data_IF_647152199676
#
_entry.id   IF_647152199676
#
_cell.length_a   1.000
_cell.length_b   1.000
_cell.length_c   1.000
_cell.angle_alpha   90.00
_cell.angle_beta   90.00
_cell.angle_gamma   90.00
#
_symmetry.space_group_name_H-M   'P 1'
#
loop_
_entity.id
_entity.type
_entity.pdbx_description
1 polymer ?
#
# COMPACT_ATOMS: atom_id res chain seq x y z
N UNK A 1 19.02 7.45 2.10
CA UNK A 1 19.73 6.55 1.97
C UNK A 1 21.46 6.60 1.78
N UNK A 2 22.39 7.32 1.28
CA UNK A 2 23.54 8.10 1.84
C UNK A 2 23.42 8.86 3.30
N UNK A 3 22.32 9.56 3.38
CA UNK A 3 22.46 10.17 4.93
C UNK A 3 22.47 9.37 6.13
N UNK A 4 20.95 8.23 5.81
CA UNK A 4 21.12 6.91 6.23
C UNK A 4 22.10 6.15 6.99
N UNK A 5 23.31 5.95 5.77
CA UNK A 5 24.05 4.99 5.76
C UNK A 5 25.63 5.89 6.70
N UNK A 6 25.40 7.13 6.83
CA UNK A 6 26.21 7.77 7.58
C UNK A 6 25.85 7.96 9.00
N UNK A 7 24.41 7.94 8.88
CA UNK A 7 23.57 8.09 10.36
C UNK A 7 24.09 6.97 11.05
N UNK A 8 24.22 5.47 10.47
CA UNK A 8 24.42 4.42 10.91
C UNK A 8 25.78 4.11 11.30
N UNK A 9 26.55 4.55 10.55
CA UNK A 9 27.93 4.67 10.59
C UNK A 9 28.13 5.26 12.39
N UNK A 10 27.37 6.20 12.52
CA UNK A 10 27.35 7.31 14.18
C UNK A 10 27.33 6.65 15.07
N UNK A 11 25.80 5.81 15.25
CA UNK A 11 25.28 5.11 15.60
C UNK A 11 26.21 3.70 16.10
N UNK A 12 26.69 2.81 15.17
CA UNK A 12 27.38 2.06 15.15
C UNK A 12 28.99 2.54 16.41
N UNK A 13 29.42 3.82 15.88
CA UNK A 13 30.42 4.04 16.58
C UNK A 13 30.36 4.75 18.05
N UNK A 14 29.09 4.96 18.29
CA UNK A 14 28.65 5.34 19.44
C UNK A 14 28.43 4.10 20.40
N UNK A 15 27.77 2.91 19.59
CA UNK A 15 27.56 1.73 20.04
C UNK A 15 29.06 0.73 20.73
N UNK A 16 29.88 1.06 19.67
CA UNK A 16 31.09 0.26 19.96
C UNK A 16 31.79 1.15 21.25
N UNK A 17 31.58 2.27 21.74
CA UNK A 17 32.14 2.94 22.75
C UNK A 17 31.95 2.74 24.17
N UNK A 18 30.33 2.65 23.85
CA UNK A 18 29.83 2.36 25.37
C UNK A 18 30.09 1.10 25.64
N UNK A 19 30.04 -0.03 24.58
CA UNK A 19 30.06 -0.81 25.17
C UNK A 19 31.17 -1.27 25.55
N UNK A 20 32.58 -1.02 25.13
CA UNK A 20 33.79 -0.81 25.91
C UNK A 20 33.53 -0.64 26.91
N UNK A 21 32.97 0.93 27.40
CA UNK A 21 33.24 1.65 28.31
C UNK A 21 32.69 0.56 29.31
N UNK A 22 31.31 0.30 29.00
CA UNK A 22 30.38 -0.55 30.22
C UNK A 22 31.12 -2.06 30.25
N UNK A 23 31.69 -3.01 29.39
CA UNK A 23 32.46 -3.87 29.91
C UNK A 23 33.49 -2.89 30.84
N UNK A 24 34.85 -2.53 30.29
CA UNK A 24 35.61 -1.92 31.39
C UNK A 24 35.35 -1.37 32.68
N UNK A 25 33.97 -1.18 32.90
CA UNK A 25 33.33 -0.65 34.11
C UNK A 25 33.07 -1.67 34.98
N UNK A 26 32.09 -3.01 34.40
CA UNK A 26 31.76 -4.26 35.48
C UNK A 26 32.98 -5.08 35.38
N UNK A 27 34.56 -5.05 34.51
CA UNK A 27 35.33 -6.25 34.83
C UNK A 27 36.84 -5.45 34.51
N UNK A 28 37.01 -4.85 35.37
CA UNK A 28 38.53 -4.06 35.25
C UNK A 28 39.47 -5.34 36.11
N UNK A 29 40.50 -4.88 34.77
CA UNK A 29 41.56 -5.84 34.88
C UNK A 29 41.56 -7.11 34.05
N UNK A 30 40.54 -7.53 32.84
CA UNK A 30 40.07 -8.43 32.19
C UNK A 30 41.08 -8.43 31.23
N UNK A 31 41.19 -9.09 30.64
CA UNK A 31 42.29 -9.89 29.64
C UNK A 31 41.49 -10.00 28.43
N UNK A 32 42.32 -8.82 27.24
CA UNK A 32 41.56 -8.77 26.27
C UNK A 32 41.69 -9.89 25.39
N UNK A 33 40.20 -10.73 25.62
CA UNK A 33 41.16 -11.98 24.59
C UNK A 33 39.62 -11.79 23.30
N UNK A 34 40.00 -12.25 21.93
CA UNK A 34 38.50 -11.95 21.12
C UNK A 34 37.48 -12.86 21.20
N UNK A 35 37.45 -13.86 21.97
CA UNK A 35 36.18 -14.35 22.71
C UNK A 35 35.39 -13.45 23.73
N UNK A 36 35.79 -13.13 24.43
CA UNK A 36 35.71 -11.75 25.14
C UNK A 36 35.44 -10.11 24.32
N UNK A 37 35.93 -9.96 23.11
CA UNK A 37 35.44 -8.92 22.33
C UNK A 37 34.12 -9.72 21.62
N UNK A 38 33.94 -10.58 21.12
CA UNK A 38 32.54 -11.28 20.24
C UNK A 38 31.38 -10.88 21.45
N UNK A 39 31.95 -11.63 22.81
CA UNK A 39 30.80 -11.35 23.99
C UNK A 39 30.58 -10.04 23.97
N UNK A 40 31.31 -8.98 24.03
CA UNK A 40 31.20 -7.71 24.00
C UNK A 40 30.14 -7.51 23.06
N UNK A 41 30.63 -7.26 21.66
CA UNK A 41 29.73 -6.94 20.27
C UNK A 41 28.56 -7.64 20.83
N UNK A 42 28.41 -8.99 20.76
CA UNK A 42 26.86 -9.58 20.83
C UNK A 42 26.20 -8.92 21.84
N UNK A 43 26.73 -8.81 23.08
CA UNK A 43 25.63 -7.76 24.48
C UNK A 43 25.88 -6.36 23.84
N UNK A 44 26.23 -5.96 23.09
CA UNK A 44 25.80 -4.69 23.09
C UNK A 44 24.92 -4.72 21.92
N UNK A 45 25.15 -5.35 21.01
CA UNK A 45 23.82 -5.51 19.56
C UNK A 45 22.74 -5.90 20.12
N UNK A 46 22.80 -7.17 21.24
CA UNK A 46 21.06 -7.50 22.07
C UNK A 46 20.73 -6.14 22.55
N UNK A 47 21.44 -5.11 23.71
CA UNK A 47 21.33 -3.86 23.95
C UNK A 47 20.27 -2.91 23.45
N UNK A 48 20.64 -2.96 21.97
CA UNK A 48 19.61 -2.26 21.29
C UNK A 48 18.11 -2.46 21.34
N UNK A 49 17.99 -3.77 21.73
CA UNK A 49 16.32 -4.59 21.39
C UNK A 49 16.16 -4.33 22.56
N UNK A 50 16.89 -3.43 23.93
CA UNK A 50 16.58 -3.38 25.08
C UNK A 50 15.95 -4.75 26.10
N UNK A 51 16.51 -5.94 25.18
CA UNK A 51 16.78 -6.98 26.00
C UNK A 51 17.73 -7.41 27.43
N UNK A 52 16.59 -6.95 28.30
CA UNK A 52 17.26 -6.40 29.94
C UNK A 52 17.53 -8.32 30.22
N UNK A 53 18.68 -8.90 29.93
CA UNK A 53 18.98 -10.18 30.28
C UNK A 53 19.57 -9.52 31.58
N UNK A 54 18.70 -9.22 32.83
CA UNK A 54 18.78 -8.91 34.31
C UNK A 54 18.87 -10.83 34.61
N UNK A 55 19.23 -11.55 33.97
CA UNK A 55 19.58 -13.09 34.15
C UNK A 55 20.58 -12.91 35.25
N UNK A 56 20.38 -13.13 36.62
CA UNK A 56 20.73 -13.41 37.84
C UNK A 56 22.09 -14.10 37.25
N UNK A 57 23.19 -13.93 37.39
CA UNK A 57 24.09 -14.74 36.91
C UNK A 57 24.47 -15.26 38.35
N UNK A 58 23.71 -15.99 39.03
CA UNK A 58 23.91 -16.55 40.46
C UNK A 58 25.30 -17.42 40.33
N UNK A 59 25.43 -17.88 39.09
CA UNK A 59 26.94 -18.62 38.91
C UNK A 59 28.01 -17.85 38.40
N UNK A 60 28.16 -17.17 38.84
CA UNK A 60 29.83 -16.38 38.94
C UNK A 60 30.80 -16.55 39.84
N UNK A 61 31.98 -16.26 39.32
CA UNK A 61 33.23 -16.43 40.77
C UNK A 61 34.21 -14.76 40.48
N UNK A 62 34.12 -14.45 41.66
CA UNK A 62 35.61 -13.45 41.58
C UNK A 62 36.95 -13.88 42.08
N UNK A 63 37.09 -15.67 42.19
CA UNK A 63 38.18 -15.88 42.02
C UNK A 63 38.80 -16.22 40.48
N UNK A 64 39.82 -15.50 40.45
CA UNK A 64 40.72 -15.19 39.62
C UNK A 64 41.22 -17.02 38.69
N UNK A 65 41.55 -17.96 39.70
CA UNK A 65 42.03 -18.78 38.65
C UNK A 65 40.60 -19.91 38.25
N UNK A 66 39.75 -18.98 38.70
CA UNK A 66 38.78 -19.79 37.71
C UNK A 66 37.99 -19.48 37.00
N UNK A 67 37.85 -17.84 36.79
CA UNK A 67 37.68 -17.30 35.78
C UNK A 67 38.48 -17.30 34.47
N UNK A 68 39.93 -17.67 34.53
CA UNK A 68 40.50 -17.76 34.11
C UNK A 68 40.80 -19.09 33.18
N UNK A 69 40.20 -20.56 34.15
CA UNK A 69 40.41 -21.49 33.21
C UNK A 69 39.00 -21.28 32.36
N UNK A 70 38.05 -20.80 32.48
CA UNK A 70 36.76 -20.29 31.30
C UNK A 70 35.78 -21.54 32.15
N UNK A 71 36.33 -21.77 33.09
CA UNK A 71 34.81 -22.57 33.78
C UNK A 71 33.38 -22.21 34.31
N UNK A 72 33.77 -20.96 34.69
CA UNK A 72 32.91 -19.81 34.96
C UNK A 72 33.01 -18.17 34.91
N UNK A 73 31.87 -17.61 34.24
CA UNK A 73 32.04 -15.97 34.09
C UNK A 73 32.27 -15.48 35.38
N UNK A 74 33.28 -13.94 35.01
CA UNK A 74 33.25 -13.51 36.29
C UNK A 74 32.04 -12.47 36.92
N UNK A 75 32.10 -12.25 38.29
CA UNK A 75 31.43 -11.82 38.29
C UNK A 75 31.47 -10.49 38.67
N UNK A 76 30.26 -9.14 38.30
CA UNK A 76 30.90 -7.93 38.25
C UNK A 76 31.17 -7.29 39.42
N UNK A 77 31.74 -6.10 39.42
CA UNK A 77 32.21 -5.24 40.74
C UNK A 77 30.65 -4.98 41.23
N UNK A 78 30.10 -4.67 43.06
CA UNK A 78 29.58 -4.09 43.44
C UNK A 78 29.04 -2.64 42.95
N UNK A 79 30.18 -1.67 42.74
CA UNK A 79 29.70 -0.52 42.09
C UNK A 79 29.45 -0.03 40.43
N UNK A 80 29.69 -1.45 39.97
CA UNK A 80 29.14 -1.75 38.33
C UNK A 80 27.92 -2.36 38.22
N UNK A 81 27.44 -3.07 39.24
CA UNK A 81 26.29 -3.73 39.32
C UNK A 81 25.24 -2.51 39.40
N UNK A 82 25.42 -1.03 40.64
CA UNK A 82 24.52 -0.75 40.87
C UNK A 82 24.43 0.85 39.94
N UNK A 83 25.36 1.00 39.14
CA UNK A 83 25.69 2.15 38.07
C UNK A 83 25.08 1.65 36.74
N UNK A 84 25.27 0.53 36.42
CA UNK A 84 25.03 -0.77 35.25
C UNK A 84 23.37 -0.17 34.27
N UNK A 85 22.38 -0.49 35.34
CA UNK A 85 21.13 0.50 34.64
C UNK A 85 20.74 1.76 34.68
N UNK A 86 21.61 2.30 34.82
CA UNK A 86 20.88 3.70 34.47
C UNK A 86 21.98 4.07 33.34
N UNK A 87 23.08 3.53 33.00
CA UNK A 87 23.64 3.60 32.11
C UNK A 87 23.55 3.21 30.86
N UNK A 88 22.89 2.31 30.86
CA UNK A 88 21.59 1.07 29.99
C UNK A 88 20.39 2.05 29.67
N UNK A 89 20.02 2.40 30.44
CA UNK A 89 19.00 3.56 30.22
C UNK A 89 18.85 4.55 29.04
N UNK A 90 20.06 5.68 30.15
CA UNK A 90 20.58 6.65 29.12
C UNK A 90 21.13 6.38 27.91
N UNK A 91 22.01 5.34 28.13
CA UNK A 91 22.27 5.29 26.46
C UNK A 91 21.71 4.17 25.64
N UNK A 92 20.24 3.72 25.81
CA UNK A 92 19.04 3.52 25.40
C UNK A 92 18.61 4.34 24.78
N UNK A 93 18.28 5.14 25.60
CA UNK A 93 17.46 6.42 25.45
C UNK A 93 18.34 7.16 24.14
N UNK A 94 19.06 7.62 24.12
CA UNK A 94 20.15 8.12 22.93
C UNK A 94 19.99 7.11 22.21
N UNK A 95 20.14 5.80 21.93
CA UNK A 95 19.80 5.16 20.89
C UNK A 95 18.22 5.26 20.11
N UNK A 96 17.56 5.15 20.86
CA UNK A 96 16.19 5.80 20.47
C UNK A 96 15.89 6.62 20.10
N UNK A 97 16.43 7.74 20.35
CA UNK A 97 15.95 8.96 19.83
C UNK A 97 16.59 9.13 18.33
N UNK A 98 18.03 8.72 18.46
CA UNK A 98 18.81 9.13 16.92
C UNK A 98 18.00 8.21 16.22
N UNK A 99 17.52 6.29 16.46
CA UNK A 99 16.69 5.63 15.74
C UNK A 99 15.50 6.08 14.92
N UNK A 100 14.87 6.59 15.86
CA UNK A 100 13.43 7.38 15.62
C UNK A 100 13.55 8.52 14.57
N UNK A 101 14.84 9.43 14.70
CA UNK A 101 15.15 10.22 14.14
C UNK A 101 15.51 9.90 12.36
N UNK A 102 16.23 9.26 12.43
CA UNK A 102 16.39 8.40 10.88
C UNK A 102 15.19 7.61 10.90
N UNK A 103 14.38 6.61 11.46
CA UNK A 103 13.36 6.01 10.61
C UNK A 103 12.16 7.16 10.60
N UNK A 104 11.70 8.04 11.29
CA UNK A 104 11.28 9.31 10.65
C UNK A 104 11.30 9.90 9.19
N UNK A 105 12.99 9.91 9.55
CA UNK A 105 13.25 10.82 8.00
C UNK A 105 13.27 9.98 6.59
N UNK A 106 13.42 8.33 6.93
CA UNK A 106 13.35 7.58 5.78
C UNK A 106 11.61 7.45 5.63
N UNK A 107 10.79 7.27 6.52
CA UNK A 107 9.56 7.00 6.37
C UNK A 107 8.81 8.38 5.35
N UNK A 108 9.12 9.82 5.89
CA UNK A 108 8.74 10.63 5.50
C UNK A 108 9.50 11.02 4.08
N UNK A 109 10.57 10.33 3.50
CA UNK A 109 11.29 10.57 1.72
C UNK A 109 10.19 9.37 1.35
N UNK A 110 10.07 8.66 2.16
CA UNK A 110 9.46 6.95 1.32
C UNK A 110 8.28 7.35 1.09
N UNK A 111 7.42 7.78 2.34
CA UNK A 111 6.00 8.01 1.73
C UNK A 111 5.87 9.03 1.01
N UNK A 112 6.68 10.34 1.25
CA UNK A 112 6.43 11.35 -0.26
C UNK A 112 6.32 10.60 -1.65
N UNK A 113 7.61 10.08 -1.84
CA UNK A 113 7.80 9.51 -2.84
C UNK A 113 6.75 8.34 -3.46
N UNK A 114 6.40 7.26 -2.20
CA UNK A 114 5.44 6.47 -2.87
C UNK A 114 3.75 7.34 -2.92
N UNK A 115 3.68 7.61 -2.45
CA UNK A 115 1.95 8.68 -2.33
C UNK A 115 2.43 9.31 -3.36
N UNK A 116 3.81 9.35 -4.19
CA UNK A 116 3.46 10.50 -5.55
C UNK A 116 3.02 9.64 -6.73
N UNK A 117 3.56 8.64 -6.53
CA UNK A 117 4.06 7.04 -7.27
C UNK A 117 2.19 6.59 -7.21
N UNK A 118 1.98 6.74 -5.90
CA UNK A 118 0.39 5.61 -5.81
C UNK A 118 -0.60 7.01 -5.99
N UNK A 119 -0.42 8.04 -6.20
CA UNK A 119 -1.83 8.82 -6.62
C UNK A 119 -1.75 8.95 -8.29
N UNK A 120 -0.63 8.60 -8.88
CA UNK A 120 -0.71 8.70 -10.74
C UNK A 120 -1.22 7.39 -10.45
N UNK A 121 -0.48 6.10 -9.89
CA UNK A 121 -1.57 4.96 -10.59
C UNK A 121 -2.94 5.02 -10.52
N UNK A 122 -3.39 5.57 -9.01
CA UNK A 122 -4.90 5.54 -8.69
C UNK A 122 -5.70 6.20 -9.35
N UNK A 123 -5.19 7.90 -10.37
CA UNK A 123 -5.39 8.45 -11.08
C UNK A 123 -5.84 7.56 -12.16
N UNK A 124 -5.26 6.44 -12.72
CA UNK A 124 -4.33 5.85 -14.01
C UNK A 124 -6.24 4.85 -13.97
N UNK A 125 -6.00 3.92 -12.22
CA UNK A 125 -7.05 2.76 -12.13
C UNK A 125 -8.32 3.78 -12.50
N UNK A 126 -8.67 4.66 -11.42
CA UNK A 126 -9.53 5.36 -11.65
C UNK A 126 -10.31 5.48 -12.92
N UNK A 127 -9.29 6.42 -13.63
CA UNK A 127 -9.77 6.91 -15.21
C UNK A 127 -10.38 5.31 -16.36
N UNK A 128 -9.31 4.52 -15.69
CA UNK A 128 -9.77 2.90 -16.58
C UNK A 128 -10.97 2.51 -15.92
N UNK A 129 -11.20 2.56 -14.70
CA UNK A 129 -12.65 1.96 -13.89
C UNK A 129 -13.78 3.07 -14.54
N UNK A 130 -13.54 4.25 -14.25
CA UNK A 130 -14.53 5.13 -14.83
C UNK A 130 -14.72 4.60 -16.57
N UNK A 131 -13.79 4.81 -17.53
CA UNK A 131 -14.58 4.36 -19.01
C UNK A 131 -14.37 2.80 -19.18
N UNK A 132 -14.76 1.85 -18.07
CA UNK A 132 -15.06 0.73 -18.53
C UNK A 132 -16.67 0.44 -17.97
N UNK A 133 -17.04 1.66 -16.58
CA UNK A 133 -18.27 1.69 -16.08
C UNK A 133 -19.18 2.70 -16.93
N UNK A 134 -18.98 3.12 -17.81
CA UNK A 134 -19.13 4.17 -19.33
C UNK A 134 -19.68 3.31 -20.41
N UNK A 135 -18.89 2.52 -20.84
CA UNK A 135 -19.42 1.88 -21.88
C UNK A 135 -19.85 0.24 -21.51
N UNK A 136 -20.04 -0.07 -20.18
CA UNK A 136 -20.85 -1.52 -20.31
C UNK A 136 -22.33 -0.88 -20.10
N UNK A 137 -23.30 -1.79 -20.69
CA UNK A 137 -25.06 -1.21 -20.12
C UNK A 137 -25.27 -0.62 -18.61
N UNK A 138 -25.77 -0.09 -18.41
CA UNK A 138 -26.33 0.39 -16.78
C UNK A 138 -27.06 -0.75 -16.17
N UNK A 139 -26.95 -1.79 -17.16
CA UNK A 139 -28.11 -2.76 -16.03
C UNK A 139 -27.26 -3.91 -15.43
N UNK A 140 -27.88 -3.35 -13.89
CA UNK A 140 -27.15 -4.67 -12.51
C UNK A 140 -27.49 -5.72 -12.91
N UNK A 141 -26.26 -6.65 -13.04
CA UNK A 141 -26.20 -8.21 -13.54
C UNK A 141 -27.47 -8.69 -12.81
N UNK A 142 -28.21 -8.47 -12.05
CA UNK A 142 -29.97 -9.30 -11.54
C UNK A 142 -30.95 -8.59 -12.62
N UNK A 143 -30.35 -7.37 -13.61
CA UNK A 143 -31.89 -7.23 -14.70
C UNK A 143 -31.62 -7.79 -16.12
N UNK A 144 -30.96 -8.13 -16.05
CA UNK A 144 -30.58 -9.16 -17.16
C UNK A 144 -31.27 -10.27 -17.81
N UNK A 145 -31.45 -11.40 -17.00
CA UNK A 145 -32.96 -12.09 -17.21
C UNK A 145 -33.98 -12.00 -17.48
N UNK A 146 -34.58 -11.03 -16.78
CA UNK A 146 -35.89 -10.37 -17.08
C UNK A 146 -36.06 -9.32 -18.60
N UNK A 147 -34.90 -8.77 -18.74
CA UNK A 147 -35.06 -8.17 -20.21
C UNK A 147 -34.82 -8.88 -21.26
N UNK A 148 -33.99 -9.63 -21.39
CA UNK A 148 -33.63 -10.60 -22.56
C UNK A 148 -34.99 -11.39 -23.03
N UNK A 149 -35.57 -12.17 -22.39
CA UNK A 149 -36.93 -12.50 -22.99
C UNK A 149 -37.76 -12.13 -23.43
N UNK A 150 -37.89 -10.48 -22.63
CA UNK A 150 -39.27 -10.11 -23.00
C UNK A 150 -38.95 -9.46 -24.49
N UNK A 151 -37.71 -8.69 -24.65
CA UNK A 151 -36.98 -8.44 -25.75
C UNK A 151 -37.15 -9.81 -27.17
N UNK A 152 -37.13 -10.53 -26.65
CA UNK A 152 -37.17 -11.61 -27.20
C UNK A 152 -38.72 -12.01 -27.92
N UNK A 153 -39.45 -12.06 -26.68
CA UNK A 153 -40.91 -12.36 -27.21
C UNK A 153 -41.72 -11.29 -27.63
N UNK A 154 -41.24 -10.02 -27.80
CA UNK A 154 -41.55 -8.81 -28.53
C UNK A 154 -41.20 -8.61 -30.08
N UNK A 155 -39.86 -8.93 -30.16
CA UNK A 155 -39.25 -9.36 -31.30
C UNK A 155 -40.24 -10.94 -32.48
N UNK A 156 -40.32 -11.58 -31.75
CA UNK A 156 -41.51 -12.72 -32.44
C UNK A 156 -42.43 -12.54 -32.68
N UNK A 157 -43.31 -11.29 -31.75
CA UNK A 157 -44.52 -10.93 -31.76
C UNK A 157 -44.08 -10.25 -33.01
N UNK A 158 -43.49 -9.69 -33.48
CA UNK A 158 -43.23 -8.59 -34.46
C UNK A 158 -42.65 -9.25 -35.79
N UNK A 159 -42.22 -10.00 -35.77
CA UNK A 159 -42.09 -10.86 -37.23
C UNK A 159 -42.98 -11.99 -37.50
N UNK A 160 -44.07 -12.48 -36.16
CA UNK A 160 -45.09 -13.09 -36.88
C UNK A 160 -46.06 -12.33 -37.74
N UNK A 161 -46.47 -10.86 -36.60
CA UNK A 161 -47.08 -9.99 -37.64
C UNK A 161 -46.81 -9.13 -38.58
N UNK A 162 -45.21 -9.05 -38.90
CA UNK A 162 -44.86 -9.13 -40.15
C UNK A 162 -45.08 -10.02 -41.57
N UNK A 163 -44.78 -11.54 -41.02
CA UNK A 163 -45.34 -12.38 -42.14
C UNK A 163 -46.79 -12.46 -41.79
N UNK A 164 -47.60 -12.13 -41.18
CA UNK A 164 -49.12 -11.97 -41.29
C UNK A 164 -49.95 -10.86 -42.48
N UNK A 165 -48.85 -9.63 -42.14
CA UNK A 165 -49.23 -8.70 -42.97
C UNK A 165 -49.12 -9.12 -44.31
N UNK A 166 -48.14 -9.51 -44.99
CA UNK A 166 -47.76 -9.82 -46.34
C UNK A 166 -49.26 -10.73 -47.10
N UNK A 167 -49.86 -11.41 -46.06
CA UNK A 167 -51.03 -12.84 -47.06
C UNK A 167 -52.57 -11.68 -47.26
N UNK A 168 -52.52 -10.16 -46.11
CA UNK A 168 -53.68 -10.06 -46.34
C UNK A 168 -54.03 -9.28 -47.27
N UNK A 169 -53.02 -9.09 -48.25
CA UNK A 169 -53.19 -7.98 -48.98
C UNK A 169 -53.56 -8.54 -50.52
N UNK A 170 -54.40 -9.93 -50.93
CA UNK A 170 -54.25 -10.31 -51.91
C UNK A 170 -56.16 -10.21 -52.33
N UNK A 171 -57.17 -9.97 -51.69
CA UNK A 171 -58.29 -10.46 -51.56
C UNK A 171 -59.38 -9.38 -51.24
N UNK A 172 -58.81 -8.31 -51.55
CA UNK A 172 -59.56 -6.54 -51.01
C UNK A 172 -59.51 -5.53 -52.65
N UNK A 173 -59.69 -6.01 -53.51
CA UNK A 173 -59.55 -5.12 -54.84
C UNK A 173 -60.21 -5.38 -56.11
N UNK A 174 -61.38 -5.70 -55.57
CA UNK A 174 -62.26 -5.40 -56.97
C UNK A 174 -63.81 -4.98 -56.28
N UNK A 175 -63.82 -3.89 -55.83
CA UNK A 175 -65.61 -3.12 -55.08
C UNK A 175 -64.95 -1.80 -54.94
N UNK A 176 -65.05 -0.90 -55.95
CA UNK A 176 -65.40 0.73 -55.49
C UNK A 176 -63.71 1.28 -55.80
N UNK A 177 -63.66 2.35 -56.88
CA UNK A 177 -64.87 3.27 -57.32
C UNK A 177 -64.42 4.60 -56.62
N UNK A 178 -64.12 5.58 -57.89
CA UNK A 178 -64.20 6.75 -58.12
C UNK A 178 -63.75 7.88 -56.91
N UNK A 179 -62.95 8.79 -57.40
CA UNK A 179 -63.14 10.18 -57.32
C UNK A 179 -63.04 11.17 -56.16
N UNK A 180 -61.89 12.34 -56.32
CA UNK A 180 -61.95 13.49 -55.66
C UNK A 180 -61.26 13.74 -54.42
N UNK A 181 -60.65 15.16 -53.76
CA UNK A 181 -59.47 15.81 -54.31
C UNK A 181 -58.99 16.36 -52.83
N UNK A 182 -57.88 17.10 -53.16
CA UNK A 182 -57.19 17.63 -52.02
C UNK A 182 -57.92 18.65 -50.57
N UNK A 183 -57.00 18.60 -49.73
CA UNK A 183 -56.63 19.39 -48.62
C UNK A 183 -55.50 19.31 -47.89
N UNK A 184 -54.77 20.34 -47.35
CA UNK A 184 -54.14 20.97 -46.48
C UNK A 184 -52.68 20.02 -46.03
N UNK A 185 -51.45 21.01 -46.43
CA UNK A 185 -50.72 21.74 -45.80
C UNK A 185 -51.19 21.85 -44.33
N UNK A 186 -50.66 21.18 -43.32
CA UNK A 186 -50.94 21.96 -42.29
C UNK A 186 -49.88 21.03 -41.37
N UNK A 187 -48.71 20.25 -42.11
CA UNK A 187 -47.93 19.46 -40.68
C UNK A 187 -46.14 19.73 -40.94
N UNK A 188 -45.83 20.66 -41.66
CA UNK A 188 -44.17 20.44 -41.59
C UNK A 188 -43.37 21.21 -40.87
N UNK A 189 -44.17 22.20 -39.87
CA UNK A 189 -43.47 22.61 -39.27
C UNK A 189 -43.17 22.47 -37.35
N UNK A 190 -43.12 20.90 -37.16
CA UNK A 190 -42.41 20.54 -35.79
C UNK A 190 -41.36 19.74 -35.89
N UNK A 191 -40.39 19.36 -37.02
CA UNK A 191 -39.38 18.81 -36.92
C UNK A 191 -38.20 19.23 -36.71
N UNK A 192 -37.92 20.50 -36.32
CA UNK A 192 -37.47 21.76 -36.31
C UNK A 192 -36.46 21.57 -34.74
N UNK A 193 -36.75 20.86 -33.33
CA UNK A 193 -36.61 21.24 -32.36
C UNK A 193 -35.06 20.50 -31.52
N UNK A 194 -34.18 19.85 -32.86
CA UNK A 194 -32.98 19.21 -31.72
C UNK A 194 -31.76 19.55 -32.42
N UNK A 195 -30.85 20.29 -31.96
CA UNK A 195 -29.63 20.12 -33.18
C UNK A 195 -28.75 18.91 -32.45
N UNK A 196 -28.05 18.46 -33.05
CA UNK A 196 -26.95 17.37 -32.99
C UNK A 196 -25.76 17.64 -32.49
N UNK A 197 -25.45 16.75 -31.33
CA UNK A 197 -24.02 16.74 -30.49
C UNK A 197 -22.88 17.11 -31.52
N UNK A 198 -21.97 17.71 -30.39
CA UNK A 198 -20.93 18.59 -31.42
C UNK A 198 -19.23 17.72 -30.50
N UNK A 199 -19.11 17.34 -31.67
CA UNK A 199 -17.55 17.41 -31.88
C UNK A 199 -16.74 17.03 -30.65
N UNK A 200 -16.04 16.15 -30.81
CA UNK A 200 -15.09 16.17 -29.60
C UNK A 200 -13.97 17.04 -29.64
N UNK A 201 -13.15 17.04 -28.72
CA UNK A 201 -11.96 18.09 -28.35
C UNK A 201 -10.32 16.70 -28.12
N UNK A 202 -9.90 16.88 -29.23
CA UNK A 202 -8.36 16.71 -29.73
C UNK A 202 -7.29 16.87 -27.80
N UNK A 203 -6.63 15.71 -27.74
CA UNK A 203 -5.82 15.76 -26.62
C UNK A 203 -4.97 15.50 -27.62
N UNK A 204 -3.55 16.52 -27.29
CA UNK A 204 -2.56 16.45 -27.69
C UNK A 204 -1.80 18.35 -28.08
N UNK A 205 -1.72 18.20 -26.70
CA UNK A 205 -0.58 19.49 -26.52
C UNK A 205 -0.34 19.68 -24.64
N UNK A 206 0.39 18.82 -24.57
CA UNK A 206 1.79 19.00 -23.31
C UNK A 206 2.73 18.31 -23.68
N UNK A 207 3.86 19.11 -24.14
CA UNK A 207 5.10 18.39 -24.14
C UNK A 207 5.97 19.33 -23.36
#
# INVERSE_FOLDING_TARGET
>A
FKDTFVFLIILSVIMMSYNVSYHALLYPDSLLTWLEIEKIMQNGFWMLFQELNLDTKDDCTHNETIYNSGEQDRCPTEFGEHISPYLKAIYGLIAVILLLNLLIAIYSDTYQKVNDEFKFHWSQLQANFLEEYMVEPIFPIHLLPIAVPFFLVHFFIWLIGYCCFTKKGRLNKIQHGDTHDSSNSDERDKLKKYPMFVRGKNVNEFR
#
